data_IF_968534036214
#
_entry.id   IF_968534036214
#
_cell.length_a   1.000
_cell.length_b   1.000
_cell.length_c   1.000
_cell.angle_alpha   90.00
_cell.angle_beta   90.00
_cell.angle_gamma   90.00
#
_symmetry.space_group_name_H-M   'P 1'
#
loop_
_entity.id
_entity.type
_entity.pdbx_description
1 polymer ?
#
# COMPACT_ATOMS: atom_id res chain seq x y z
N UNK A 1 4.14 2.28 10.46
CA UNK A 1 3.43 2.06 9.50
C UNK A 1 4.81 2.16 8.43
N UNK A 2 4.75 3.31 8.31
CA UNK A 2 6.14 3.42 7.49
C UNK A 2 7.44 3.22 7.86
N UNK A 3 7.62 3.57 8.42
CA UNK A 3 9.17 3.35 9.24
C UNK A 3 9.00 1.82 9.01
N UNK A 4 8.51 1.01 8.80
CA UNK A 4 8.88 -0.32 9.13
C UNK A 4 8.40 -0.96 7.63
N UNK A 5 7.81 -0.59 6.88
CA UNK A 5 7.64 -0.70 5.23
C UNK A 5 8.97 -0.79 4.80
N UNK A 6 10.06 0.57 5.08
CA UNK A 6 11.31 0.91 4.75
C UNK A 6 12.27 0.17 5.05
N UNK A 7 12.21 -0.26 6.61
CA UNK A 7 13.28 -1.15 7.20
C UNK A 7 13.05 -2.54 6.57
N UNK A 8 11.70 -3.45 6.37
CA UNK A 8 11.57 -5.15 6.12
C UNK A 8 11.83 -5.38 4.94
N UNK A 9 12.36 -4.74 3.89
CA UNK A 9 12.67 -4.74 3.25
C UNK A 9 11.37 -6.12 2.03
N UNK A 10 12.19 -7.41 2.15
CA UNK A 10 11.60 -8.66 1.92
C UNK A 10 10.91 -9.03 3.48
N UNK A 11 9.26 -9.04 3.91
CA UNK A 11 8.97 -9.40 5.02
C UNK A 11 9.20 -10.51 5.34
N UNK A 12 9.99 -10.68 6.56
CA UNK A 12 10.51 -12.39 7.01
C UNK A 12 10.46 -11.97 8.50
N UNK A 13 8.90 -12.38 8.63
CA UNK A 13 8.55 -12.57 10.44
C UNK A 13 9.05 -13.72 11.42
N UNK A 14 9.22 -13.23 12.27
CA UNK A 14 9.59 -14.20 13.41
C UNK A 14 7.86 -14.45 14.09
N UNK A 15 7.34 -16.03 13.54
CA UNK A 15 6.14 -16.24 14.16
C UNK A 15 5.87 -15.96 15.70
N UNK A 16 6.89 -16.35 16.55
CA UNK A 16 7.05 -16.12 18.01
C UNK A 16 6.69 -15.04 18.85
N UNK A 17 6.41 -14.06 17.81
CA UNK A 17 6.55 -12.47 17.66
C UNK A 17 4.93 -12.13 17.66
N UNK A 18 3.95 -11.55 18.99
CA UNK A 18 3.05 -11.31 19.03
C UNK A 18 2.82 -10.13 18.71
N UNK A 19 2.90 -9.35 17.44
CA UNK A 19 2.93 -8.42 16.78
C UNK A 19 3.33 -8.67 15.07
N UNK A 20 3.13 -7.68 14.06
CA UNK A 20 3.38 -8.20 12.86
C UNK A 20 4.83 -7.15 12.41
N UNK A 21 6.33 -8.20 12.46
CA UNK A 21 7.16 -8.31 12.55
C UNK A 21 8.03 -8.55 11.17
N UNK A 22 9.41 -7.95 10.94
CA UNK A 22 10.33 -8.60 10.02
C UNK A 22 11.56 -8.78 10.67
N UNK A 23 12.60 -9.42 10.89
CA UNK A 23 13.83 -9.28 11.19
C UNK A 23 14.70 -10.76 10.59
N UNK A 24 15.91 -10.58 10.84
CA UNK A 24 16.91 -11.66 11.52
C UNK A 24 17.69 -11.20 12.59
N UNK A 25 18.99 -12.62 12.63
CA UNK A 25 19.69 -12.71 13.74
C UNK A 25 20.42 -11.24 14.40
N UNK A 26 20.09 -10.34 13.01
CA UNK A 26 20.91 -8.96 13.47
C UNK A 26 19.93 -8.11 14.19
N UNK A 27 18.98 -7.84 13.64
CA UNK A 27 17.93 -6.66 13.93
C UNK A 27 16.52 -7.69 13.96
N UNK A 28 15.45 -6.92 14.79
CA UNK A 28 13.73 -7.70 14.14
C UNK A 28 13.40 -5.89 14.48
N UNK A 29 12.70 -5.68 13.20
CA UNK A 29 11.59 -4.55 13.10
C UNK A 29 10.46 -5.19 13.49
N UNK A 30 9.37 -4.09 14.76
CA UNK A 30 8.05 -4.36 14.83
C UNK A 30 7.07 -3.26 14.88
N UNK A 31 6.05 -3.77 14.43
CA UNK A 31 4.96 -2.75 14.29
C UNK A 31 3.87 -3.19 15.06
N UNK A 32 3.35 -2.14 16.41
CA UNK A 32 1.89 -2.78 16.91
C UNK A 32 1.23 -0.84 16.97
N UNK A 33 -0.18 -0.76 17.02
CA UNK A 33 -0.66 0.11 16.36
C UNK A 33 0.01 1.43 16.25
N UNK A 34 0.59 2.25 16.66
CA UNK A 34 1.20 3.38 16.67
C UNK A 34 2.91 3.35 16.64
N UNK A 35 3.25 2.23 17.18
CA UNK A 35 4.29 2.20 17.29
C UNK A 35 5.07 1.62 16.57
N UNK A 36 6.18 2.00 16.38
CA UNK A 36 7.27 1.07 15.59
C UNK A 36 8.60 0.69 16.80
N UNK A 37 9.09 -0.40 16.44
CA UNK A 37 9.65 -1.29 17.43
C UNK A 37 11.06 -1.86 16.72
N UNK A 38 11.94 -1.26 17.22
CA UNK A 38 13.19 -1.92 16.15
C UNK A 38 14.30 -2.63 17.57
N UNK A 39 14.55 -3.83 17.53
CA UNK A 39 15.62 -4.20 18.47
C UNK A 39 16.46 -5.05 17.58
N UNK A 40 18.14 -4.17 18.07
CA UNK A 40 19.40 -4.55 17.45
C UNK A 40 20.00 -5.29 18.12
N UNK A 41 20.90 -6.33 17.61
CA UNK A 41 21.42 -7.61 18.19
C UNK A 41 22.55 -6.83 17.96
N UNK A 42 23.50 -6.05 18.32
CA UNK A 42 24.99 -5.56 18.30
C UNK A 42 25.50 -5.84 19.20
N UNK A 43 26.04 -6.97 20.06
CA UNK A 43 26.95 -7.05 20.78
C UNK A 43 27.93 -8.12 20.53
N UNK A 44 29.03 -7.26 20.74
CA UNK A 44 30.07 -8.75 20.57
C UNK A 44 30.04 -10.40 21.06
N UNK A 45 28.83 -10.55 21.83
CA UNK A 45 28.39 -11.82 21.47
C UNK A 45 26.71 -11.08 21.35
N UNK A 46 26.71 -11.89 20.07
CA UNK A 46 24.88 -11.56 20.12
C UNK A 46 23.91 -12.72 20.84
N UNK A 47 22.75 -11.76 21.26
CA UNK A 47 21.95 -12.49 21.85
C UNK A 47 21.62 -13.42 21.10
N UNK A 48 20.81 -14.43 21.46
CA UNK A 48 20.64 -15.88 20.91
C UNK A 48 18.64 -15.08 19.99
N UNK A 49 18.19 -15.75 19.21
CA UNK A 49 17.10 -15.19 18.58
C UNK A 49 15.57 -15.41 19.68
N UNK A 50 15.87 -16.35 20.89
CA UNK A 50 15.03 -16.58 22.01
C UNK A 50 14.82 -15.23 23.14
N UNK A 51 16.07 -14.95 23.17
CA UNK A 51 16.42 -13.43 24.21
C UNK A 51 16.02 -12.52 23.45
N UNK A 52 16.01 -12.38 21.92
CA UNK A 52 16.17 -11.21 21.25
C UNK A 52 14.08 -11.11 21.15
N UNK A 53 13.70 -12.17 20.91
CA UNK A 53 12.29 -12.62 20.74
C UNK A 53 11.63 -11.81 22.20
N UNK A 54 11.94 -12.68 23.27
CA UNK A 54 11.80 -12.19 24.76
C UNK A 54 12.04 -11.26 25.01
N UNK A 55 12.56 -10.30 24.89
CA UNK A 55 13.12 -8.66 25.10
C UNK A 55 11.63 -8.00 23.99
N UNK A 56 11.38 -8.75 22.82
CA UNK A 56 10.66 -7.59 21.84
C UNK A 56 8.85 -8.45 22.45
N UNK A 57 8.74 -9.87 23.07
CA UNK A 57 7.66 -9.33 23.39
C UNK A 57 6.92 -8.74 24.78
N UNK A 58 8.45 -8.88 25.69
CA UNK A 58 8.27 -8.26 27.44
C UNK A 58 7.81 -6.63 26.82
N UNK A 59 8.52 -5.92 26.22
CA UNK A 59 7.74 -4.79 25.53
C UNK A 59 6.21 -4.79 24.79
N UNK A 60 6.01 -5.57 24.38
CA UNK A 60 4.48 -5.96 23.52
C UNK A 60 3.82 -5.68 24.24
N UNK A 61 4.05 -6.46 25.86
CA UNK A 61 3.11 -6.66 26.69
C UNK A 61 2.54 -5.54 27.26
N UNK A 62 3.35 -4.12 26.77
CA UNK A 62 3.28 -2.82 27.59
C UNK A 62 2.15 -1.98 26.98
N UNK A 63 2.54 -2.48 25.78
CA UNK A 63 1.80 -2.22 24.52
C UNK A 63 0.48 -1.80 24.58
N UNK A 64 -0.61 -0.93 24.33
CA UNK A 64 -1.53 -1.21 24.27
C UNK A 64 -2.08 -1.70 23.35
N UNK A 65 -3.50 -2.24 22.65
CA UNK A 65 -3.56 -3.00 21.66
C UNK A 65 -4.77 -1.32 20.87
N UNK A 66 -3.67 -0.13 19.97
CA UNK A 66 -4.52 0.28 18.98
C UNK A 66 -4.69 -0.29 18.19
N UNK A 67 -6.12 0.12 17.25
CA UNK A 67 -6.54 -0.15 15.99
C UNK A 67 -6.27 1.15 15.28
N UNK A 68 -4.96 1.18 14.92
CA UNK A 68 -4.74 2.26 13.95
C UNK A 68 -5.26 2.30 12.65
N UNK A 69 -6.26 2.53 12.36
CA UNK A 69 -7.05 2.18 10.90
C UNK A 69 -5.73 2.41 9.87
N UNK A 70 -5.17 1.80 8.93
CA UNK A 70 -4.29 1.88 8.14
C UNK A 70 -4.64 1.73 6.62
N UNK A 71 -4.28 2.65 5.99
CA UNK A 71 -4.74 2.65 4.58
C UNK A 71 -4.47 0.99 3.71
N UNK A 72 -3.83 0.64 4.24
CA UNK A 72 -3.74 -1.04 4.27
C UNK A 72 -5.24 -1.99 4.78
N UNK A 73 -5.41 -1.69 5.04
CA UNK A 73 -6.84 -2.23 5.70
C UNK A 73 -8.08 -2.42 4.81
N UNK A 74 -7.62 -1.33 4.15
CA UNK A 74 -8.66 -0.91 3.03
C UNK A 74 -8.26 -1.69 2.01
N UNK A 75 -7.18 -2.12 1.55
CA UNK A 75 -6.76 -3.19 0.98
C UNK A 75 -8.02 -4.60 0.65
N UNK A 76 -8.82 -4.63 -0.23
CA UNK A 76 -9.37 -6.36 -0.22
C UNK A 76 -8.43 -7.35 0.18
N UNK A 77 -8.82 -8.42 0.66
CA UNK A 77 -8.42 -9.68 1.15
C UNK A 77 -7.96 -10.23 -0.02
N UNK A 78 -9.43 -10.72 -1.27
CA UNK A 78 -9.46 -11.54 -1.54
C UNK A 78 -8.43 -11.27 -3.01
N UNK A 79 -7.59 -12.46 -3.17
CA UNK A 79 -6.63 -12.12 -4.49
C UNK A 79 -5.67 -11.11 -3.85
N UNK A 80 -5.40 -10.69 -3.06
CA UNK A 80 -3.95 -10.30 -2.67
C UNK A 80 -2.94 -10.94 -2.71
N UNK A 81 -1.50 -10.92 -3.11
CA UNK A 81 -0.28 -11.10 -2.99
C UNK A 81 0.23 -10.86 -1.71
N UNK A 82 0.48 -11.72 -0.92
CA UNK A 82 1.26 -11.35 0.69
C UNK A 82 2.58 -11.02 0.24
N UNK A 83 2.69 -9.81 1.41
CA UNK A 83 4.31 -8.86 1.10
C UNK A 83 3.92 -8.31 0.33
N UNK A 84 3.01 -7.89 -0.74
CA UNK A 84 2.85 -6.87 -1.49
C UNK A 84 2.33 -5.59 -1.22
N UNK A 85 2.25 -5.36 0.09
CA UNK A 85 1.50 -3.98 0.32
C UNK A 85 2.58 -2.71 0.38
N UNK A 86 2.13 -1.97 -0.38
CA UNK A 86 2.67 -0.73 0.33
C UNK A 86 1.78 0.73 0.38
N UNK A 87 2.53 1.55 1.25
CA UNK A 87 1.95 2.63 1.60
C UNK A 87 2.58 3.72 0.44
N UNK A 88 1.97 4.74 0.11
CA UNK A 88 2.00 5.61 -0.84
C UNK A 88 1.53 7.17 -0.26
N UNK A 89 2.12 8.17 -0.52
CA UNK A 89 2.39 9.50 0.22
C UNK A 89 2.33 10.60 -0.64
N UNK A 90 2.59 10.02 -2.07
CA UNK A 90 3.09 11.58 -3.33
C UNK A 90 3.84 10.62 -4.21
N UNK A 91 4.41 11.71 -5.22
CA UNK A 91 4.41 11.33 -6.24
C UNK A 91 5.37 10.39 -6.84
N UNK A 92 6.63 10.83 -6.09
CA UNK A 92 7.44 9.97 -6.11
C UNK A 92 7.38 8.73 -5.30
N UNK A 93 6.74 8.11 -4.51
CA UNK A 93 5.86 6.55 -4.01
C UNK A 93 5.50 6.23 -5.02
N UNK A 94 4.30 7.34 -6.05
CA UNK A 94 3.74 6.11 -6.91
C UNK A 94 4.51 5.74 -8.26
N UNK A 95 5.39 6.58 -8.71
CA UNK A 95 6.30 6.73 -9.99
C UNK A 95 7.22 4.81 -10.11
N UNK A 96 8.00 3.89 -9.25
CA UNK A 96 8.35 2.53 -8.91
C UNK A 96 7.11 1.92 -9.78
N UNK A 97 5.66 2.26 -9.55
CA UNK A 97 4.79 1.18 -9.52
C UNK A 97 3.75 1.57 -10.94
N UNK A 98 3.13 2.85 -10.60
CA UNK A 98 2.41 3.05 -12.32
C UNK A 98 2.64 4.76 -12.17
N UNK A 99 2.35 5.66 -12.97
CA UNK A 99 2.94 7.07 -13.89
C UNK A 99 1.64 7.20 -14.16
N UNK A 100 0.56 7.78 -13.39
CA UNK A 100 -1.19 8.36 -13.73
C UNK A 100 -0.75 10.07 -14.90
N UNK A 101 0.26 10.43 -14.61
CA UNK A 101 0.65 11.86 -14.85
C UNK A 101 1.32 12.57 -14.17
N UNK A 102 1.69 13.81 -14.92
CA UNK A 102 3.14 14.55 -14.07
C UNK A 102 2.14 14.94 -12.75
N UNK A 103 3.16 15.64 -11.96
CA UNK A 103 2.56 15.96 -10.63
C UNK A 103 2.24 15.32 -9.77
N UNK A 104 1.52 16.12 -8.89
CA UNK A 104 0.61 15.32 -7.65
C UNK A 104 -1.00 14.75 -8.15
N UNK A 105 -0.73 14.45 -9.00
CA UNK A 105 -2.14 13.91 -9.96
C UNK A 105 -3.22 13.07 -8.52
N UNK A 106 -2.67 13.09 -7.61
CA UNK A 106 -3.90 11.81 -6.74
C UNK A 106 -3.88 13.48 -5.84
N UNK A 107 -3.17 13.85 -5.94
CA UNK A 107 -3.66 15.41 -4.67
C UNK A 107 -3.46 15.13 -3.20
N UNK A 108 -1.62 13.84 -3.34
CA UNK A 108 -1.49 13.28 -2.03
C UNK A 108 -0.74 14.39 -0.81
N UNK A 109 -0.28 15.09 -1.21
CA UNK A 109 0.20 16.50 -0.69
C UNK A 109 1.06 15.83 0.43
N UNK A 110 1.81 15.16 0.40
CA UNK A 110 2.39 14.50 1.83
C UNK A 110 1.78 14.37 3.00
N UNK A 111 0.42 14.43 3.10
CA UNK A 111 -0.47 14.20 4.25
C UNK A 111 -1.59 12.88 3.78
N UNK A 112 -2.04 12.98 2.57
CA UNK A 112 -2.77 11.31 2.31
C UNK A 112 -2.02 10.74 2.25
N UNK A 113 -2.12 9.26 2.95
CA UNK A 113 -1.59 7.84 2.39
C UNK A 113 -2.69 6.88 1.53
N UNK A 114 -2.43 7.04 0.75
CA UNK A 114 -2.88 5.76 -0.03
C UNK A 114 -2.16 3.92 0.40
N UNK A 115 -3.07 3.31 -0.14
CA UNK A 115 -2.04 1.22 -0.10
C UNK A 115 -2.48 1.53 -1.48
N UNK A 116 -1.18 0.15 -1.59
CA UNK A 116 -1.50 -0.58 -2.86
C UNK A 116 -0.58 -1.67 -2.47
N UNK A 117 -1.30 -2.79 -3.49
CA UNK A 117 -0.50 -4.23 -3.49
C UNK A 117 -0.71 -4.85 -4.74
N UNK A 118 -0.17 -5.88 -5.01
CA UNK A 118 -0.20 -6.71 -6.30
C UNK A 118 -1.79 -7.95 -6.23
N UNK A 119 -2.28 -7.80 -7.06
CA UNK A 119 -3.73 -9.14 -7.10
C UNK A 119 -3.23 -10.03 -8.01
N UNK A 120 -3.91 -11.56 -8.02
CA UNK A 120 -3.65 -12.48 -8.47
C UNK A 120 -4.99 -12.20 -9.63
N UNK A 121 -5.18 -12.11 -10.72
CA UNK A 121 -5.93 -12.06 -11.23
C UNK A 121 -6.04 -13.96 -12.34
N UNK A 122 -5.27 -14.35 -12.57
CA UNK A 122 -5.31 -15.75 -12.76
C UNK A 122 -4.11 -16.56 -12.33
N UNK A 123 -3.57 -17.65 -13.19
CA UNK A 123 -2.17 -18.67 -12.86
C UNK A 123 -1.57 -17.70 -12.75
N UNK A 124 -1.04 -16.41 -14.13
CA UNK A 124 -0.12 -15.89 -14.33
C UNK A 124 -0.20 -14.41 -14.21
N UNK A 125 -1.12 -14.04 -14.00
CA UNK A 125 -2.17 -12.55 -14.24
C UNK A 125 -1.75 -11.89 -12.62
N UNK A 126 -1.22 -10.90 -13.22
CA UNK A 126 -1.37 -9.89 -11.74
C UNK A 126 -1.30 -8.09 -12.31
N UNK A 127 -2.34 -7.99 -11.33
CA UNK A 127 -3.00 -6.98 -11.52
C UNK A 127 -2.28 -5.61 -10.22
N UNK A 128 -2.49 -4.32 -10.42
CA UNK A 128 -2.17 -3.43 -9.43
C UNK A 128 -3.07 -2.78 -8.58
N UNK A 129 -3.56 -2.87 -7.61
CA UNK A 129 -4.64 -1.94 -7.14
C UNK A 129 -4.58 -0.90 -6.12
N UNK A 130 -4.59 0.60 -6.14
CA UNK A 130 -4.57 1.45 -5.09
C UNK A 130 -6.12 1.87 -4.34
N UNK A 131 -6.08 2.24 -3.25
CA UNK A 131 -6.90 2.23 -2.51
C UNK A 131 -6.60 3.86 -1.33
N UNK A 132 -6.81 4.80 -2.38
CA UNK A 132 -6.81 6.03 -1.53
C UNK A 132 -8.17 6.72 -0.44
N UNK A 133 -7.76 7.13 0.29
CA UNK A 133 -8.90 7.32 1.49
C UNK A 133 -8.55 8.88 1.09
N UNK A 134 -9.87 10.06 1.34
CA UNK A 134 -10.00 11.39 1.31
C UNK A 134 -10.89 11.52 2.33
N UNK A 135 -10.64 13.08 2.82
CA UNK A 135 -11.57 13.02 4.05
C UNK A 135 -12.89 13.47 3.47
N UNK A 136 -13.45 13.37 2.60
CA UNK A 136 -14.70 12.86 1.73
C UNK A 136 -14.81 12.97 0.69
N UNK A 137 -16.27 12.33 -0.09
CA UNK A 137 -16.90 12.44 -1.59
C UNK A 137 -16.71 13.82 -2.16
N UNK A 138 -16.81 15.06 -1.62
CA UNK A 138 -16.30 16.13 -2.60
C UNK A 138 -15.24 16.15 -2.91
N UNK A 139 -13.96 15.73 -1.96
CA UNK A 139 -12.44 15.74 -2.11
C UNK A 139 -11.90 14.63 -3.04
N UNK A 140 -12.27 13.49 -2.41
CA UNK A 140 -12.59 12.58 -3.57
C UNK A 140 -13.15 12.63 -4.91
N UNK A 141 -14.39 13.37 -5.28
CA UNK A 141 -14.49 14.01 -6.57
C UNK A 141 -13.68 14.84 -7.17
N UNK A 142 -13.16 16.05 -6.94
CA UNK A 142 -12.13 16.86 -6.98
C UNK A 142 -11.09 16.62 -7.96
N UNK A 143 -10.57 15.13 -6.84
CA UNK A 143 -9.76 14.59 -7.03
C UNK A 143 -9.84 13.66 -8.51
N UNK A 144 -10.77 12.76 -8.40
CA UNK A 144 -11.09 12.18 -9.81
C UNK A 144 -11.25 12.70 -11.26
N UNK A 145 -12.18 14.04 -11.05
CA UNK A 145 -11.73 15.31 -12.25
C UNK A 145 -10.56 15.54 -12.39
N UNK A 146 -9.73 16.14 -11.73
CA UNK A 146 -8.22 16.14 -12.13
C UNK A 146 -7.85 15.11 -12.44
N UNK A 147 -7.41 14.09 -12.20
CA UNK A 147 -7.07 12.59 -12.37
C UNK A 147 -7.14 12.57 -13.81
N UNK A 148 -8.78 12.99 -14.06
CA UNK A 148 -9.30 12.59 -15.75
C UNK A 148 -9.38 13.77 -16.61
N UNK A 149 -8.39 14.80 -15.79
CA UNK A 149 -8.25 15.69 -16.82
C UNK A 149 -7.00 16.04 -17.10
N UNK A 150 -6.08 15.48 -16.55
CA UNK A 150 -4.21 15.69 -16.23
C UNK A 150 -3.65 13.98 -16.49
N UNK A 151 -4.40 13.13 -16.97
CA UNK A 151 -4.51 11.88 -17.54
C UNK A 151 -2.73 11.71 -18.11
N UNK A 152 -1.84 10.97 -17.97
CA UNK A 152 -0.67 10.90 -18.89
C UNK A 152 -1.16 10.25 -20.21
N UNK A 153 -0.67 11.56 -21.23
CA UNK A 153 -1.54 11.41 -23.25
C UNK A 153 -0.81 9.79 -23.34
N UNK A 154 0.16 8.84 -22.62
CA UNK A 154 0.22 7.53 -23.43
C UNK A 154 -1.14 7.08 -22.38
N UNK A 155 -2.18 7.28 -21.15
CA UNK A 155 -3.06 6.45 -21.41
C UNK A 155 -4.50 7.14 -21.78
N UNK A 156 -5.11 5.93 -22.67
CA UNK A 156 -6.10 6.30 -23.51
C UNK A 156 -7.52 6.03 -22.77
N UNK A 157 -8.04 6.77 -22.15
CA UNK A 157 -9.50 7.00 -21.87
C UNK A 157 -10.60 6.12 -22.73
N UNK A 158 -10.85 4.61 -22.83
CA UNK A 158 -11.87 3.84 -23.11
C UNK A 158 -13.32 4.08 -23.15
N UNK A 159 -13.80 4.63 -22.17
CA UNK A 159 -14.65 4.92 -21.90
C UNK A 159 -15.06 5.44 -19.83
N UNK A 160 -16.15 5.96 -19.87
CA UNK A 160 -16.39 6.73 -18.74
C UNK A 160 -18.01 6.80 -18.08
N UNK A 161 -18.03 6.98 -16.79
CA UNK A 161 -19.46 6.73 -16.18
C UNK A 161 -19.77 7.53 -14.96
N UNK A 162 -20.32 7.96 -14.17
CA UNK A 162 -20.66 8.94 -13.41
C UNK A 162 -19.38 8.46 -12.17
N UNK A 163 -18.23 8.80 -11.71
CA UNK A 163 -17.47 8.58 -10.71
C UNK A 163 -16.77 7.44 -11.48
N UNK A 164 -16.76 6.98 -12.59
CA UNK A 164 -16.19 5.84 -12.98
C UNK A 164 -15.01 5.92 -14.91
N UNK A 165 -13.92 5.82 -14.40
CA UNK A 165 -13.22 5.47 -15.71
C UNK A 165 -12.31 4.60 -16.43
N UNK A 166 -12.28 3.94 -17.71
CA UNK A 166 -11.01 2.79 -17.79
C UNK A 166 -10.77 3.22 -18.72
N UNK A 167 -9.73 3.21 -19.18
CA UNK A 167 -8.22 3.51 -19.69
C UNK A 167 -7.19 2.12 -20.31
N UNK A 168 -6.73 2.95 -21.49
CA UNK A 168 -5.49 1.40 -22.13
C UNK A 168 -4.13 2.34 -21.64
N UNK A 169 -3.41 1.82 -21.56
CA UNK A 169 -1.81 1.87 -21.71
C UNK A 169 -1.30 1.80 -23.12
N UNK A 170 0.12 2.06 -23.16
CA UNK A 170 0.97 1.49 -24.12
C UNK A 170 1.30 0.07 -24.40
N UNK A 171 1.34 -0.77 -23.88
CA UNK A 171 1.42 -2.16 -23.31
C UNK A 171 -0.16 -2.89 -23.93
N UNK A 172 -1.11 -2.27 -23.98
CA UNK A 172 -2.58 -2.53 -24.57
C UNK A 172 -3.00 -3.12 -23.38
N UNK A 173 -2.33 -2.92 -21.50
CA UNK A 173 -3.13 -2.88 -20.38
C UNK A 173 -4.18 -2.38 -19.99
N UNK A 174 -5.02 -2.40 -19.34
CA UNK A 174 -6.44 -1.96 -18.97
C UNK A 174 -6.03 -1.16 -17.34
N UNK A 175 -6.44 -0.09 -16.97
CA UNK A 175 -6.81 0.34 -15.55
C UNK A 175 -8.36 0.26 -15.60
N UNK A 176 -8.89 1.09 -14.86
CA UNK A 176 -9.70 1.48 -13.93
C UNK A 176 -9.92 2.64 -13.05
N UNK A 177 -10.38 3.29 -12.73
CA UNK A 177 -10.61 4.49 -11.69
C UNK A 177 -12.10 4.34 -11.23
N UNK A 178 -12.47 4.41 -9.85
CA UNK A 178 -13.93 4.12 -9.59
C UNK A 178 -13.64 4.75 -8.30
N UNK A 179 -14.76 5.90 -7.47
CA UNK A 179 -14.89 6.26 -6.50
C UNK A 179 -15.84 5.94 -5.84
N UNK A 180 -15.49 5.41 -4.40
CA UNK A 180 -16.10 4.73 -3.33
C UNK A 180 -16.56 5.25 -2.71
N UNK A 181 -17.52 6.11 -2.32
CA UNK A 181 -18.32 6.95 -1.02
C UNK A 181 -16.48 7.92 -1.06
N UNK A 182 -16.00 8.00 0.04
CA UNK A 182 -14.53 9.19 0.40
C UNK A 182 -13.11 8.46 -0.22
N UNK A 183 -13.40 7.12 -0.67
CA UNK A 183 -11.81 5.81 -1.58
C UNK A 183 -12.06 6.39 -2.92
N UNK A 184 -10.77 6.60 -3.59
CA UNK A 184 -10.71 6.20 -4.67
C UNK A 184 -9.51 4.91 -5.29
N UNK A 185 -10.58 4.20 -5.79
CA UNK A 185 -10.41 2.39 -5.64
C UNK A 185 -9.65 2.50 -7.27
N UNK A 186 -8.25 2.22 -7.69
CA UNK A 186 -8.10 2.06 -9.00
C UNK A 186 -7.49 0.89 -8.64
N UNK A 187 -7.95 0.20 -10.12
CA UNK A 187 -6.70 -0.97 -10.66
C UNK A 187 -6.29 -0.56 -12.06
N UNK A 188 -4.91 -1.16 -11.84
CA UNK A 188 -4.16 -1.48 -13.72
C UNK A 188 -3.45 -2.68 -13.67
N UNK A 189 -2.71 -2.48 -14.54
CA UNK A 189 -1.91 -3.47 -14.97
C UNK A 189 -3.23 -5.06 -15.59
N UNK A 190 -4.53 -4.65 -15.65
CA UNK A 190 -5.39 -5.73 -16.25
C UNK A 190 -5.19 -5.72 -17.56
N UNK A 191 -5.18 -7.61 -17.47
CA UNK A 191 -5.16 -8.01 -18.70
C UNK A 191 -6.40 -7.77 -19.57
N UNK A 192 -7.89 -7.98 -18.94
CA UNK A 192 -9.14 -8.09 -19.71
C UNK A 192 -9.71 -6.36 -18.91
N UNK A 193 -10.44 -6.00 -20.24
CA UNK A 193 -11.32 -4.65 -20.13
C UNK A 193 -11.79 -4.60 -18.73
N UNK A 194 -12.04 -4.05 -18.08
CA UNK A 194 -13.40 -3.82 -17.20
C UNK A 194 -14.15 -3.31 -17.76
N UNK A 195 -15.41 -3.76 -17.04
CA UNK A 195 -17.09 -3.41 -17.15
C UNK A 195 -17.04 -2.26 -16.60
N UNK A 196 -17.54 -1.08 -17.19
CA UNK A 196 -18.02 0.35 -16.79
C UNK A 196 -19.70 -0.08 -16.12
#
# INVERSE_FOLDING_TARGET
MGIYLMKMGRETPFPEIAARNSGEEAQIAIVKGRYFIQVDNLGDVPASRAEAVALANAFLAGVAEESALTPLDALPAEGKVPGSERLVRGPYGLQPYFTFGEGDILSLGGRIFGALANYREGPDAVSLRFIIPYAGEAQTGSVYDNLLANLDPYLKVLGTRQGAFVFEDHREKFGIVERKGPNLDIRVNLDLRPKL
#
